data_IF_140803201186
#
_entry.id   IF_140803201186
#
_cell.length_a   1.000
_cell.length_b   1.000
_cell.length_c   1.000
_cell.angle_alpha   90.00
_cell.angle_beta   90.00
_cell.angle_gamma   90.00
#
_symmetry.space_group_name_H-M   'P 1'
#
loop_
_entity.id
_entity.type
_entity.pdbx_description
1 polymer ?
#
# COMPACT_ATOMS: atom_id res chain seq x y z
N UNK A 1 -35.28 -8.72 -4.92
CA UNK A 1 -34.89 -7.69 -6.11
C UNK A 1 -33.64 -7.66 -4.82
N UNK A 2 -32.55 -8.40 -5.15
CA UNK A 2 -31.33 -8.82 -4.98
C UNK A 2 -30.43 -7.83 -5.44
N UNK A 3 -30.10 -5.96 -4.55
CA UNK A 3 -29.33 -5.21 -4.96
C UNK A 3 -28.18 -5.42 -5.05
N UNK A 4 -27.49 -6.42 -5.83
CA UNK A 4 -25.97 -5.92 -5.82
C UNK A 4 -25.28 -4.91 -5.78
N UNK A 5 -24.99 -4.89 -4.38
CA UNK A 5 -24.21 -3.60 -4.32
C UNK A 5 -22.56 -3.75 -4.85
N UNK A 6 -22.50 -3.16 -5.65
CA UNK A 6 -21.12 -3.09 -6.26
C UNK A 6 -20.52 -1.68 -5.68
N UNK A 7 -19.58 -2.59 -4.77
CA UNK A 7 -18.67 -1.64 -3.82
C UNK A 7 -17.51 -1.32 -5.04
N UNK A 8 -17.31 0.60 -5.37
CA UNK A 8 -16.43 0.64 -6.07
C UNK A 8 -15.12 0.65 -5.50
N UNK A 9 -14.09 -0.42 -5.90
CA UNK A 9 -13.18 -0.45 -5.28
C UNK A 9 -12.08 0.62 -5.47
N UNK A 10 -11.59 1.39 -4.43
CA UNK A 10 -11.18 2.83 -4.45
C UNK A 10 -9.86 2.55 -4.86
N UNK A 11 -8.77 3.29 -6.07
CA UNK A 11 -7.51 3.18 -5.93
C UNK A 11 -7.17 4.13 -4.63
N UNK A 12 -5.70 3.48 -4.33
CA UNK A 12 -4.79 4.44 -3.67
C UNK A 12 -4.46 5.70 -3.98
N UNK A 13 -4.84 7.02 -3.01
CA UNK A 13 -4.07 8.28 -3.85
C UNK A 13 -2.66 8.61 -4.17
N UNK A 14 -1.71 7.19 -3.31
CA UNK A 14 -0.29 7.66 -3.74
C UNK A 14 -0.16 6.46 -4.48
N UNK A 15 0.93 6.41 -5.45
CA UNK A 15 2.25 5.00 -5.96
C UNK A 15 2.91 5.03 -4.43
N UNK A 16 2.84 3.82 -4.02
CA UNK A 16 3.93 3.49 -3.20
C UNK A 16 4.41 1.96 -3.12
N UNK A 17 5.96 2.26 -2.98
CA UNK A 17 6.66 1.15 -3.42
C UNK A 17 5.82 -0.36 -2.30
N UNK A 18 6.06 -1.68 -3.30
CA UNK A 18 5.52 -2.52 -2.53
C UNK A 18 4.29 -2.45 -2.48
N UNK A 19 3.30 -1.23 -3.05
CA UNK A 19 1.86 -1.45 -2.84
C UNK A 19 1.29 -2.87 -3.24
N UNK A 20 0.23 -3.39 -2.40
CA UNK A 20 -0.22 -4.47 -2.35
C UNK A 20 -1.85 -4.32 -3.55
N UNK A 21 -1.57 -3.68 -4.78
CA UNK A 21 -2.97 -3.36 -5.53
C UNK A 21 -3.00 -4.72 -6.37
N UNK A 22 -1.88 -5.76 -6.53
CA UNK A 22 -2.00 -7.12 -7.37
C UNK A 22 -2.41 -8.33 -6.03
N UNK A 23 -2.17 -8.24 -5.05
CA UNK A 23 -3.01 -8.77 -3.95
C UNK A 23 -4.21 -8.52 -3.76
N UNK A 24 -4.57 -7.59 -4.10
CA UNK A 24 -5.65 -7.10 -3.38
C UNK A 24 -7.10 -8.31 -3.72
N UNK A 25 -7.53 -8.74 -4.46
CA UNK A 25 -8.16 -10.09 -4.68
C UNK A 25 -8.14 -10.57 -3.48
N UNK A 26 -6.93 -11.38 -3.47
CA UNK A 26 -6.37 -12.27 -2.21
C UNK A 26 -6.76 -11.28 -0.76
N UNK A 27 -6.57 -10.50 -0.54
CA UNK A 27 -6.55 -9.43 0.58
C UNK A 27 -7.75 -9.84 1.20
N UNK A 28 -9.43 -9.12 -0.04
CA UNK A 28 -10.54 -9.56 0.21
C UNK A 28 -11.24 -10.60 0.52
N UNK A 29 -10.40 -11.54 0.04
CA UNK A 29 -10.87 -13.07 -0.14
C UNK A 29 -10.94 -13.03 1.57
N UNK A 30 -9.85 -12.95 1.97
CA UNK A 30 -9.54 -13.24 3.68
C UNK A 30 -10.03 -12.49 4.40
N UNK A 31 -10.46 -11.52 4.24
CA UNK A 31 -10.97 -10.20 5.15
C UNK A 31 -12.37 -10.71 6.02
N UNK A 32 -11.74 -11.16 7.11
CA UNK A 32 -12.96 -11.70 8.10
C UNK A 32 -13.34 -10.74 8.93
N UNK A 33 -15.00 -10.76 9.22
CA UNK A 33 -15.71 -10.33 9.86
C UNK A 33 -15.22 -9.50 10.83
N UNK A 34 -15.12 -7.85 11.36
CA UNK A 34 -14.87 -7.72 12.39
C UNK A 34 -15.67 -6.06 12.55
N UNK A 35 -15.32 -5.35 13.74
CA UNK A 35 -16.13 -3.65 13.53
C UNK A 35 -15.12 -3.27 14.09
N UNK A 36 -13.41 -3.25 14.13
CA UNK A 36 -12.70 -2.39 14.13
C UNK A 36 -11.44 -3.19 13.23
N UNK A 37 -10.67 -2.26 12.21
CA UNK A 37 -9.61 -2.20 11.03
C UNK A 37 -8.97 -1.48 11.55
N UNK A 38 -7.60 -2.14 11.26
CA UNK A 38 -6.39 -1.47 12.09
C UNK A 38 -5.33 -2.03 10.90
N UNK A 39 -4.82 -0.94 10.19
CA UNK A 39 -3.75 -1.35 8.82
C UNK A 39 -2.63 -0.60 9.96
N UNK A 40 -1.03 -1.33 9.98
CA UNK A 40 -0.22 -0.65 11.49
C UNK A 40 0.73 -0.64 10.57
N UNK A 41 1.08 -0.84 9.39
CA UNK A 41 2.20 -0.41 8.26
C UNK A 41 1.17 0.18 7.12
N UNK A 42 0.96 1.39 6.93
CA UNK A 42 -0.72 1.68 5.61
C UNK A 42 0.21 1.78 4.73
N UNK A 43 1.56 2.22 4.57
CA UNK A 43 2.26 2.66 2.80
C UNK A 43 1.16 3.45 2.43
N UNK A 44 1.08 2.84 1.54
CA UNK A 44 0.02 3.09 -0.21
C UNK A 44 -1.73 3.04 0.25
N UNK A 45 -1.81 2.54 1.60
CA UNK A 45 -3.17 1.73 2.22
C UNK A 45 -3.89 1.20 0.85
N UNK A 46 -3.16 0.28 0.56
CA UNK A 46 -4.37 -0.63 -0.57
C UNK A 46 -5.37 -1.27 -0.22
N UNK A 47 -5.07 -2.01 0.86
CA UNK A 47 -6.33 -2.58 1.45
C UNK A 47 -7.26 -2.26 2.25
N UNK A 48 -7.24 -0.50 2.94
CA UNK A 48 -8.05 0.36 3.22
C UNK A 48 -8.98 0.85 2.12
N UNK A 49 -8.53 1.39 1.20
CA UNK A 49 -9.05 2.14 0.42
C UNK A 49 -10.23 0.88 -0.50
N UNK A 50 -9.74 -0.29 -0.76
CA UNK A 50 -10.39 -1.62 -1.73
C UNK A 50 -11.38 -2.12 -0.59
N UNK A 51 -11.24 -2.08 0.73
CA UNK A 51 -12.68 -2.48 1.57
C UNK A 51 -13.68 -1.87 1.81
N UNK A 52 -14.88 -2.22 1.85
CA UNK A 52 -15.78 -1.27 2.68
C UNK A 52 -15.23 -0.96 4.21
N UNK A 53 -15.98 0.55 4.67
CA UNK A 53 -15.81 1.10 5.80
C UNK A 53 -16.02 -0.02 7.37
N UNK A 54 -15.22 0.11 8.10
CA UNK A 54 -15.54 -0.31 9.20
C UNK A 54 -16.26 0.21 10.21
N UNK A 55 -16.87 -0.09 11.49
CA UNK A 55 -17.37 1.21 12.42
C UNK A 55 -16.33 1.98 13.08
N UNK A 56 -14.92 1.50 12.60
CA UNK A 56 -13.88 2.32 13.57
C UNK A 56 -12.49 2.07 12.70
N UNK A 57 -11.71 2.32 11.97
CA UNK A 57 -10.68 2.28 10.99
C UNK A 57 -9.47 3.36 11.69
N UNK A 58 -8.62 2.10 11.89
CA UNK A 58 -7.06 3.03 12.11
C UNK A 58 -5.97 2.79 11.20
N UNK A 59 -5.44 3.72 10.78
CA UNK A 59 -4.06 3.51 9.87
C UNK A 59 -3.20 4.04 10.72
N UNK A 60 -1.92 3.65 10.27
CA UNK A 60 -0.71 3.87 11.16
C UNK A 60 0.64 3.76 10.41
N UNK A 61 1.84 4.64 10.28
CA UNK A 61 2.91 4.57 9.67
C UNK A 61 3.91 5.16 10.76
N UNK A 62 5.76 4.42 10.64
CA UNK A 62 6.78 5.47 11.15
C UNK A 62 6.67 6.79 10.68
N UNK A 63 6.73 6.69 9.12
CA UNK A 63 7.29 7.66 8.61
C UNK A 63 5.68 8.88 8.59
N UNK A 64 6.28 9.27 10.06
CA UNK A 64 5.40 11.39 9.70
C UNK A 64 5.51 11.73 8.55
N UNK A 65 5.82 11.71 7.57
CA UNK A 65 5.36 12.44 6.10
C UNK A 65 4.38 11.46 5.50
N UNK A 66 4.55 10.72 5.46
CA UNK A 66 3.10 9.89 4.90
C UNK A 66 1.64 10.23 5.63
N UNK A 67 1.70 9.94 7.03
CA UNK A 67 0.90 10.15 8.15
C UNK A 67 0.27 11.46 8.15
N UNK A 68 1.65 12.69 7.72
CA UNK A 68 0.83 13.78 7.35
C UNK A 68 0.03 14.06 5.55
N UNK A 69 0.19 13.45 5.01
CA UNK A 69 -0.31 13.30 3.92
C UNK A 69 -1.73 12.99 4.24
N UNK A 70 -1.98 11.30 4.90
CA UNK A 70 -3.29 11.37 4.97
C UNK A 70 -3.83 12.46 6.11
N UNK A 71 -3.14 12.89 6.86
CA UNK A 71 -3.89 13.99 7.84
C UNK A 71 -4.40 14.73 6.90
N UNK A 72 -3.42 15.85 6.24
CA UNK A 72 -3.74 17.05 5.15
C UNK A 72 -4.94 16.12 4.35
N UNK A 73 -4.86 15.09 3.79
CA UNK A 73 -5.92 14.65 2.68
C UNK A 73 -7.48 14.34 3.66
N UNK A 74 -7.59 14.31 5.30
CA UNK A 74 -8.94 14.40 5.90
C UNK A 74 -9.33 15.69 6.11
N UNK A 75 -8.22 16.56 6.58
CA UNK A 75 -8.92 17.80 7.28
C UNK A 75 -8.35 19.00 6.45
N UNK A 76 -7.38 19.05 5.81
CA UNK A 76 -7.43 20.13 4.52
C UNK A 76 -7.53 19.59 3.01
N UNK A 77 -8.48 19.08 2.51
CA UNK A 77 -8.82 18.14 1.35
C UNK A 77 -8.68 19.32 0.20
N UNK A 78 -9.63 20.40 0.40
CA UNK A 78 -9.70 20.99 -0.68
C UNK A 78 -8.73 21.86 -1.36
N UNK A 79 -7.63 22.62 -0.46
CA UNK A 79 -6.48 23.13 -0.53
C UNK A 79 -5.15 21.98 -1.00
N UNK A 80 -5.34 20.77 -0.86
CA UNK A 80 -4.46 19.87 -0.73
C UNK A 80 -4.73 19.32 -2.71
N UNK A 81 -5.91 19.20 -2.86
CA UNK A 81 -6.45 18.97 -4.17
C UNK A 81 -6.22 20.19 -5.00
N UNK A 82 -6.43 21.08 -4.57
CA UNK A 82 -6.08 22.18 -5.46
C UNK A 82 -4.37 22.40 -5.75
N UNK A 83 -3.60 22.27 -5.15
CA UNK A 83 -1.89 22.25 -5.20
C UNK A 83 -2.32 20.60 -6.10
N UNK A 84 -2.56 19.98 -5.67
CA UNK A 84 -2.37 18.28 -6.38
C UNK A 84 -2.49 18.48 -8.07
N UNK A 85 -3.73 18.82 -8.37
CA UNK A 85 -4.84 19.40 -9.06
C UNK A 85 -4.03 20.50 -10.70
N UNK A 86 -3.09 21.62 -9.96
CA UNK A 86 -2.67 22.81 -10.03
C UNK A 86 -0.91 22.34 -10.79
N UNK A 87 -0.25 20.75 -10.27
CA UNK A 87 0.93 20.18 -9.97
C UNK A 87 0.78 19.75 -11.79
N UNK A 88 2.28 19.73 -12.33
CA UNK A 88 1.74 19.16 -13.79
C UNK A 88 2.96 18.28 -13.67
N UNK A 89 3.14 17.55 -14.53
CA UNK A 89 4.53 15.99 -14.76
C UNK A 89 5.77 16.99 -15.03
N UNK A 90 6.70 17.53 -14.19
CA UNK A 90 7.83 18.87 -14.06
C UNK A 90 8.79 18.11 -13.56
N UNK A 91 10.37 18.19 -13.94
CA UNK A 91 11.18 17.79 -13.33
C UNK A 91 11.53 19.26 -12.32
N UNK A 92 10.98 20.22 -12.48
CA UNK A 92 11.00 21.24 -11.77
C UNK A 92 9.88 21.65 -10.30
N UNK A 93 8.96 21.03 -10.93
CA UNK A 93 7.92 20.44 -9.49
C UNK A 93 8.79 19.51 -9.06
N UNK A 94 9.46 18.11 -9.34
CA UNK A 94 9.73 17.12 -8.47
C UNK A 94 10.89 17.46 -7.57
N UNK A 95 12.15 18.52 -8.09
CA UNK A 95 13.13 18.97 -8.01
C UNK A 95 12.96 20.14 -6.67
N UNK A 96 11.63 20.91 -6.80
CA UNK A 96 10.79 21.55 -5.40
C UNK A 96 10.25 20.62 -4.38
N UNK A 97 9.57 19.99 -4.82
CA UNK A 97 9.23 18.89 -3.70
C UNK A 97 9.89 18.66 -3.16
N UNK A 98 11.28 18.19 -3.46
CA UNK A 98 12.65 17.83 -2.67
C UNK A 98 12.62 18.56 -1.92
N UNK A 99 12.72 19.76 -2.00
CA UNK A 99 13.38 20.98 -0.92
C UNK A 99 12.07 21.25 -0.08
N UNK A 100 11.31 21.28 -0.60
CA UNK A 100 9.97 21.46 0.25
C UNK A 100 9.85 20.42 1.46
N UNK A 101 10.25 18.78 1.17
CA UNK A 101 10.41 17.95 2.28
C UNK A 101 11.73 18.21 3.07
N UNK A 102 12.59 18.89 2.71
CA UNK A 102 14.02 18.68 3.36
C UNK A 102 13.85 20.44 4.19
N UNK A 103 12.67 21.23 4.31
CA UNK A 103 12.72 22.32 4.64
C UNK A 103 11.84 22.05 6.10
N UNK A 104 12.57 22.28 7.55
CA UNK A 104 11.86 22.66 8.13
C UNK A 104 10.58 23.42 8.88
N UNK A 105 11.09 24.35 7.87
CA UNK A 105 9.76 25.60 8.14
C UNK A 105 8.81 25.96 7.46
N UNK A 106 8.33 24.68 6.34
CA UNK A 106 7.93 24.59 5.77
C UNK A 106 6.03 24.06 6.14
N UNK A 107 5.35 24.45 5.77
CA UNK A 107 3.68 23.85 6.00
C UNK A 107 3.92 22.29 5.98
N UNK A 108 2.65 21.71 6.67
CA UNK A 108 2.51 20.51 6.53
C UNK A 108 1.63 20.02 5.42
N UNK A 109 0.96 21.51 4.91
CA UNK A 109 0.04 21.32 3.44
C UNK A 109 0.81 20.86 2.00
N UNK A 110 1.66 21.66 2.37
CA UNK A 110 2.77 22.14 1.26
C UNK A 110 3.80 20.30 1.38
N UNK A 111 4.38 20.18 2.81
CA UNK A 111 5.02 18.73 2.90
C UNK A 111 3.87 17.89 2.18
N UNK A 112 2.42 17.65 2.70
CA UNK A 112 1.79 16.36 2.25
C UNK A 112 1.91 16.70 0.92
N UNK A 113 1.46 17.47 -0.28
CA UNK A 113 2.00 18.10 -1.40
C UNK A 113 2.99 17.82 -2.22
N UNK A 114 4.30 17.69 -1.48
CA UNK A 114 5.28 17.55 -1.63
C UNK A 114 5.79 15.65 -1.60
N UNK A 115 5.09 15.35 -0.40
CA UNK A 115 4.77 13.80 -0.47
C UNK A 115 4.57 13.47 -1.95
N UNK A 116 3.48 13.45 -2.12
CA UNK A 116 2.65 12.87 -3.36
C UNK A 116 3.31 13.34 -4.84
N UNK A 117 4.06 14.66 -5.04
CA UNK A 117 4.71 14.60 -6.04
C UNK A 117 5.88 13.71 -6.11
N UNK A 118 6.31 13.68 -5.24
CA UNK A 118 7.91 12.69 -4.85
C UNK A 118 7.70 11.07 -5.06
N UNK A 119 6.30 10.56 -4.71
CA UNK A 119 5.76 9.65 -5.26
C UNK A 119 5.40 9.32 -6.03
N UNK A 120 4.53 10.08 -6.81
CA UNK A 120 3.65 9.90 -8.08
C UNK A 120 4.73 10.20 -9.17
N UNK A 121 5.75 11.24 -9.42
CA UNK A 121 6.65 11.29 -10.47
C UNK A 121 7.77 10.57 -10.52
N UNK A 122 8.10 9.59 -8.82
CA UNK A 122 9.68 8.89 -8.58
C UNK A 122 9.59 7.76 -10.03
N UNK A 123 10.93 8.04 -10.61
CA UNK A 123 10.92 6.36 -10.87
C UNK A 123 10.99 5.34 -10.11
N UNK A 124 9.87 4.16 -10.59
CA UNK A 124 9.74 2.95 -9.51
C UNK A 124 8.51 3.21 -7.86
N UNK A 125 8.01 4.25 -8.51
CA UNK A 125 7.42 5.34 -6.93
C UNK A 125 8.21 4.82 -5.34
N UNK A 126 9.61 4.95 -5.92
CA UNK A 126 10.18 5.09 -4.73
C UNK A 126 10.54 6.77 -4.50
N UNK A 127 9.90 7.35 -3.42
CA UNK A 127 10.20 9.00 -3.03
C UNK A 127 11.49 8.34 -2.54
N UNK A 128 12.28 9.56 -2.86
CA UNK A 128 13.51 9.56 -3.15
C UNK A 128 14.30 9.01 -4.27
N UNK A 129 13.61 8.75 -4.90
CA UNK A 129 14.26 7.61 -6.80
C UNK A 129 14.60 9.38 -7.55
N UNK A 130 14.94 8.91 -8.54
CA UNK A 130 15.01 9.85 -9.45
C UNK A 130 14.00 10.23 -10.13
N UNK A 131 13.42 11.87 -11.09
CA UNK A 131 12.68 11.78 -11.68
C UNK A 131 12.31 10.84 -13.17
N UNK A 132 11.43 10.52 -12.67
CA UNK A 132 10.98 9.78 -14.07
C UNK A 132 10.41 10.10 -15.18
N UNK A 133 10.95 9.98 -16.15
CA UNK A 133 10.83 10.06 -17.88
C UNK A 133 10.42 9.31 -18.87
N UNK A 134 9.95 9.67 -19.46
CA UNK A 134 9.77 8.38 -20.78
C UNK A 134 8.84 8.47 -21.66
N UNK A 135 8.74 7.72 -23.31
CA UNK A 135 7.75 8.22 -24.21
C UNK A 135 6.74 7.55 -23.74
N UNK A 136 6.62 6.23 -23.26
CA UNK A 136 5.56 4.99 -22.82
C UNK A 136 4.40 5.48 -22.09
N UNK A 137 3.54 6.37 -22.01
CA UNK A 137 2.97 6.74 -21.46
C UNK A 137 2.77 7.17 -20.63
N UNK A 138 3.52 7.58 -19.76
CA UNK A 138 3.56 7.88 -18.30
C UNK A 138 2.33 9.67 -17.97
N UNK A 139 2.71 10.45 -18.83
CA UNK A 139 1.96 11.49 -18.75
C UNK A 139 0.64 11.51 -18.76
N UNK A 140 -0.20 10.42 -19.74
CA UNK A 140 -1.36 10.12 -19.50
C UNK A 140 -1.82 9.57 -17.64
N UNK A 141 -1.17 8.30 -17.52
CA UNK A 141 -0.96 7.92 -16.08
C UNK A 141 -1.54 8.64 -15.33
N UNK A 142 -0.51 9.67 -15.08
CA UNK A 142 -0.42 10.42 -13.64
C UNK A 142 -1.16 11.95 -13.92
N UNK A 143 -1.35 12.32 -15.43
CA UNK A 143 -2.62 13.39 -15.29
C UNK A 143 -4.17 12.35 -15.38
N UNK A 144 -4.34 11.32 -15.52
CA UNK A 144 -5.24 10.49 -15.25
C UNK A 144 -5.48 10.53 -13.37
N UNK A 145 -4.19 10.25 -12.63
CA UNK A 145 -4.13 10.12 -10.92
C UNK A 145 -4.92 11.71 -10.25
N UNK A 146 -4.34 12.67 -11.03
CA UNK A 146 -4.31 13.83 -10.58
C UNK A 146 -5.92 14.40 -10.61
N UNK A 147 -6.18 14.03 -12.04
CA UNK A 147 -7.96 14.19 -12.14
C UNK A 147 -8.71 13.30 -11.25
N UNK A 148 -8.32 12.07 -10.28
CA UNK A 148 -9.05 10.87 -9.97
C UNK A 148 -8.75 11.28 -8.20
N UNK A 149 -8.06 12.39 -7.62
CA UNK A 149 -7.46 12.85 -6.64
C UNK A 149 -9.08 13.94 -6.32
N UNK A 150 -9.96 12.78 -5.76
CA UNK A 150 -11.54 13.81 -5.85
C UNK A 150 -11.80 13.55 -4.02
N UNK A 151 -12.78 14.51 -3.55
CA UNK A 151 -13.76 14.22 -2.18
C UNK A 151 -13.76 13.29 -1.73
N UNK A 152 -14.11 12.08 -2.79
CA UNK A 152 -14.25 11.08 -1.89
C UNK A 152 -13.10 10.31 -1.14
N UNK A 153 -12.04 10.47 -1.27
CA UNK A 153 -10.95 10.33 -0.54
C UNK A 153 -11.60 10.75 1.29
N UNK A 154 -11.66 12.12 1.29
CA UNK A 154 -11.62 12.73 2.11
C UNK A 154 -12.76 12.04 2.91
N UNK A 155 -13.82 11.82 2.32
CA UNK A 155 -15.20 10.70 2.70
C UNK A 155 -14.85 9.56 3.63
N UNK A 156 -13.77 8.65 2.56
CA UNK A 156 -13.59 7.50 2.90
C UNK A 156 -12.52 7.36 4.47
N UNK A 157 -12.04 8.61 4.55
CA UNK A 157 -11.23 8.39 5.63
C UNK A 157 -11.98 9.57 6.70
N UNK A 158 -13.01 9.67 7.09
CA UNK A 158 -13.75 10.37 8.04
C UNK A 158 -13.98 9.76 9.41
N UNK A 159 -14.28 8.44 9.39
CA UNK A 159 -14.07 7.54 11.00
C UNK A 159 -12.63 7.02 11.07
N UNK A 160 -11.54 7.63 10.30
CA UNK A 160 -10.49 6.99 10.33
C UNK A 160 -9.56 7.91 11.33
N UNK A 161 -8.91 6.63 12.44
CA UNK A 161 -7.94 7.47 13.68
C UNK A 161 -6.48 7.47 12.75
N UNK A 162 -5.49 8.29 12.56
CA UNK A 162 -4.31 8.53 11.86
C UNK A 162 -3.59 8.55 13.16
N UNK A 163 -2.30 7.37 13.21
CA UNK A 163 -0.98 7.45 13.91
C UNK A 163 -0.17 7.27 13.49
N UNK A 164 1.28 7.83 14.01
CA UNK A 164 2.78 7.86 13.65
C UNK A 164 3.11 7.44 14.83
N UNK A 165 3.09 5.89 15.48
CA UNK A 165 3.62 5.03 16.60
C UNK A 165 4.09 3.89 15.65
N UNK A 166 5.06 3.11 16.68
CA UNK A 166 5.39 1.97 16.77
C UNK A 166 4.61 1.19 16.52
N UNK A 167 4.44 -0.13 15.29
CA UNK A 167 3.46 -0.60 14.89
C UNK A 167 2.77 -1.10 16.49
N UNK A 168 3.89 -2.37 17.05
CA UNK A 168 3.24 -2.86 18.11
C UNK A 168 2.75 -2.20 19.45
N UNK A 169 2.96 -1.16 19.17
CA UNK A 169 1.99 -0.25 20.29
C UNK A 169 0.64 -0.01 19.67
N UNK A 170 0.83 0.38 18.54
CA UNK A 170 -0.50 0.68 18.25
C UNK A 170 -1.55 -1.07 18.09
N UNK A 171 -0.85 -1.92 18.11
CA UNK A 171 -1.37 -3.64 18.25
C UNK A 171 -1.77 -3.57 19.36
N UNK A 172 -0.82 -3.32 20.73
CA UNK A 172 -1.57 -3.76 21.97
C UNK A 172 -2.83 -2.52 22.58
N UNK A 173 -2.22 -1.30 21.56
CA UNK A 173 -3.88 -0.12 21.83
C UNK A 173 -4.89 -0.77 21.22
N UNK A 174 -5.31 -1.31 20.82
CA UNK A 174 -6.00 -1.29 20.08
C UNK A 174 -6.97 -2.81 19.86
N UNK A 175 -5.96 -3.87 20.60
CA UNK A 175 -6.30 -5.55 20.36
C UNK A 175 -7.68 -5.32 21.00
N UNK A 176 -8.59 -5.81 20.76
CA UNK A 176 -10.15 -6.48 21.22
C UNK A 176 -10.51 -7.65 20.02
N UNK A 177 -11.53 -8.19 21.12
CA UNK A 177 -11.69 -9.56 20.06
C UNK A 177 -12.41 -8.97 18.92
N UNK A 178 -12.79 -7.88 18.79
CA UNK A 178 -13.70 -7.59 17.60
C UNK A 178 -12.75 -6.50 16.35
N UNK A 179 -11.31 -6.53 16.51
CA UNK A 179 -10.21 -6.01 15.84
C UNK A 179 -9.69 -6.82 14.57
N UNK A 180 -9.87 -6.50 13.80
CA UNK A 180 -8.91 -7.00 12.73
C UNK A 180 -7.60 -6.06 12.03
N UNK A 181 -6.50 -6.60 12.37
CA UNK A 181 -5.02 -6.10 12.10
C UNK A 181 -4.72 -6.18 10.84
N UNK A 182 -4.06 -5.71 9.92
CA UNK A 182 -3.67 -6.09 8.40
C UNK A 182 -2.42 -5.43 8.81
N UNK A 183 -1.20 -6.46 8.55
CA UNK A 183 0.08 -6.00 8.60
C UNK A 183 0.98 -6.28 7.24
N UNK A 184 1.41 -5.08 6.85
CA UNK A 184 2.59 -5.50 5.55
C UNK A 184 3.45 -4.33 6.32
N UNK A 185 4.78 -5.24 7.11
CA UNK A 185 6.05 -4.39 7.59
C UNK A 185 7.27 -4.25 6.25
N UNK A 186 7.94 -4.04 6.28
CA UNK A 186 9.40 -3.92 5.89
C UNK A 186 9.89 -5.04 5.69
N UNK A 187 10.24 -5.39 4.46
CA UNK A 187 10.45 -7.23 4.39
C UNK A 187 12.44 -7.10 4.36
N UNK A 188 12.90 -7.88 5.55
CA UNK A 188 14.19 -7.99 6.28
C UNK A 188 15.02 -8.04 5.34
N UNK A 189 14.89 -8.84 4.70
CA UNK A 189 15.32 -9.66 3.72
C UNK A 189 15.42 -9.01 2.28
N UNK A 190 14.61 -8.75 2.17
CA UNK A 190 14.40 -7.76 0.41
C UNK A 190 15.76 -7.17 0.33
N UNK A 191 16.59 -6.69 -0.66
CA UNK A 191 18.03 -5.75 -0.86
C UNK A 191 17.06 -4.46 -1.81
N UNK A 192 15.94 -3.73 -1.50
CA UNK A 192 14.72 -3.45 -1.73
C UNK A 192 14.92 -2.06 -1.25
N UNK A 193 16.31 -1.05 -1.21
CA UNK A 193 16.60 -0.71 -0.49
C UNK A 193 15.00 0.78 -0.17
N UNK A 194 14.50 0.88 0.94
CA UNK A 194 14.50 2.32 1.62
C UNK A 194 13.32 2.24 2.91
N UNK A 195 13.31 0.99 3.64
CA UNK A 195 12.88 1.43 4.84
C UNK A 195 14.48 1.09 6.25
N UNK A 196 15.60 1.85 6.07
CA UNK A 196 16.71 2.54 7.03
C UNK A 196 15.90 1.71 8.51
N UNK A 197 16.10 0.98 9.02
CA UNK A 197 15.81 0.66 10.50
C UNK A 197 14.87 -0.19 10.86
N UNK A 198 14.28 -0.92 10.06
CA UNK A 198 13.15 -2.07 10.48
C UNK A 198 14.37 -3.40 10.35
N UNK A 199 14.78 -3.66 11.23
CA UNK A 199 15.50 -5.17 11.24
C UNK A 199 14.50 -6.47 11.92
N UNK A 200 15.21 -7.63 11.72
CA UNK A 200 14.86 -9.17 11.88
C UNK A 200 14.40 -9.10 13.33
N UNK A 201 14.56 -8.26 14.13
CA UNK A 201 14.66 -8.18 15.94
C UNK A 201 12.95 -7.23 15.75
N UNK A 202 12.81 -6.51 14.47
CA UNK A 202 11.33 -5.83 14.77
C UNK A 202 10.65 -6.74 14.27
N UNK A 203 10.92 -7.57 13.28
CA UNK A 203 9.84 -8.64 12.82
C UNK A 203 9.76 -9.81 14.05
N UNK A 204 10.59 -10.18 14.60
CA UNK A 204 10.32 -11.24 15.97
C UNK A 204 9.32 -10.51 16.48
N UNK A 205 9.33 -9.52 17.28
CA UNK A 205 8.95 -8.62 17.93
C UNK A 205 7.15 -8.36 17.95
N UNK A 206 7.37 -7.89 16.33
CA UNK A 206 5.72 -7.91 15.50
C UNK A 206 4.87 -9.42 16.02
N UNK A 207 5.76 -10.09 15.12
CA UNK A 207 5.30 -12.01 15.61
C UNK A 207 4.66 -12.37 17.31
N UNK A 208 5.59 -11.83 17.87
CA UNK A 208 5.26 -11.73 19.45
C UNK A 208 4.19 -11.29 19.76
N UNK A 209 3.85 -9.88 19.20
CA UNK A 209 2.89 -9.20 19.62
C UNK A 209 1.63 -9.82 19.13
N UNK A 210 1.73 -10.26 17.67
CA UNK A 210 0.67 -11.21 16.85
C UNK A 210 0.09 -12.33 17.93
N UNK A 211 1.36 -12.95 18.39
CA UNK A 211 0.63 -14.15 18.94
C UNK A 211 -0.26 -13.45 20.22
N UNK A 212 -0.28 -13.06 21.02
CA UNK A 212 -1.11 -12.46 21.99
C UNK A 212 -2.11 -11.85 22.14
N UNK A 213 -2.29 -11.31 20.42
CA UNK A 213 -3.81 -10.82 20.70
C UNK A 213 -4.89 -11.47 20.74
N UNK A 214 -6.28 -10.61 20.70
CA UNK A 214 -7.47 -11.27 21.05
C UNK A 214 -8.18 -10.75 20.09
N UNK A 215 -7.45 -10.36 19.00
CA UNK A 215 -8.04 -10.11 17.65
C UNK A 215 -7.70 -10.86 16.63
N UNK A 216 -8.29 -10.42 15.58
CA UNK A 216 -7.68 -11.04 14.04
C UNK A 216 -6.43 -10.41 13.45
N UNK A 217 -5.89 -11.36 12.60
CA UNK A 217 -4.82 -10.60 11.97
C UNK A 217 -4.43 -11.13 10.59
N UNK A 218 -4.17 -10.31 9.82
CA UNK A 218 -3.62 -10.87 8.46
C UNK A 218 -2.38 -10.56 8.30
N UNK A 219 -1.33 -10.74 8.00
CA UNK A 219 0.37 -10.63 7.68
C UNK A 219 0.34 -11.01 6.38
N UNK A 220 1.35 -10.40 5.72
CA UNK A 220 1.60 -10.54 4.22
C UNK A 220 3.73 -9.95 4.90
N UNK A 221 3.99 -10.68 3.98
CA UNK A 221 5.53 -10.74 4.46
C UNK A 221 6.50 -11.60 3.17
N UNK A 222 7.59 -12.39 3.55
CA UNK A 222 8.43 -13.25 2.96
C UNK A 222 8.37 -14.53 3.98
N UNK A 223 8.43 -16.06 3.92
CA UNK A 223 8.43 -16.98 4.46
C UNK A 223 9.92 -16.98 5.04
N UNK A 224 10.10 -16.15 6.09
CA UNK A 224 11.29 -16.01 6.78
C UNK A 224 11.49 -16.92 7.98
N UNK A 225 12.61 -17.40 8.11
CA UNK A 225 13.08 -17.90 9.43
C UNK A 225 11.78 -18.33 10.96
N UNK A 226 12.05 -16.87 11.49
CA UNK A 226 10.96 -16.94 12.51
C UNK A 226 9.66 -17.16 12.29
N UNK A 227 9.22 -16.42 11.10
CA UNK A 227 7.43 -16.91 10.92
C UNK A 227 7.47 -18.32 11.05
N UNK A 228 8.30 -19.29 10.37
CA UNK A 228 8.10 -20.38 9.87
C UNK A 228 7.98 -21.25 11.33
N UNK A 229 8.89 -20.89 12.41
CA UNK A 229 8.79 -21.27 13.58
C UNK A 229 7.42 -20.87 14.32
N UNK A 230 6.55 -19.91 13.94
CA UNK A 230 5.50 -19.27 14.86
C UNK A 230 4.52 -19.68 14.37
N UNK A 231 4.51 -19.70 13.23
CA UNK A 231 3.50 -20.54 11.71
C UNK A 231 3.00 -22.44 13.03
N UNK A 232 4.16 -22.53 12.89
CA UNK A 232 4.19 -23.98 13.97
C UNK A 232 3.54 -24.34 15.28
N UNK A 233 4.14 -23.06 16.00
CA UNK A 233 3.90 -22.89 17.94
C UNK A 233 2.68 -22.48 17.87
N UNK A 234 1.69 -21.64 16.93
CA UNK A 234 0.59 -21.20 17.31
C UNK A 234 -0.32 -21.76 16.19
N UNK A 235 -0.42 -22.61 15.49
CA UNK A 235 -1.09 -23.05 14.40
C UNK A 235 -1.92 -22.12 13.38
N UNK A 236 -0.50 -20.99 13.03
CA UNK A 236 -1.44 -20.15 12.20
C UNK A 236 -1.31 -20.74 10.74
N UNK A 237 -2.79 -20.29 10.41
CA UNK A 237 -3.04 -20.61 9.03
C UNK A 237 -2.03 -19.89 7.77
N UNK A 238 -1.59 -20.07 6.53
CA UNK A 238 -0.46 -19.51 5.88
C UNK A 238 -1.26 -19.91 4.22
N UNK A 239 -1.03 -19.04 3.58
CA UNK A 239 -0.98 -19.35 1.80
C UNK A 239 0.30 -18.34 1.45
N UNK A 240 1.17 -18.88 0.23
CA UNK A 240 2.19 -18.98 -0.31
C UNK A 240 1.85 -18.46 -1.77
N UNK A 241 2.32 -17.54 -2.24
CA UNK A 241 1.66 -16.66 -3.12
C UNK A 241 3.17 -16.42 -4.40
N UNK A 242 3.21 -17.35 -5.13
CA UNK A 242 4.08 -17.02 -5.97
C UNK A 242 3.86 -15.85 -6.75
N UNK A 243 4.84 -14.53 -7.11
CA UNK A 243 4.97 -13.66 -8.09
C UNK A 243 6.40 -13.37 -9.10
N UNK A 244 5.60 -13.02 -10.21
CA UNK A 244 6.97 -12.93 -11.02
C UNK A 244 7.19 -12.25 -11.03
N UNK A 245 8.66 -11.82 -10.51
CA UNK A 245 9.11 -10.22 -10.79
C UNK A 245 9.81 -9.98 -12.10
N UNK A 246 9.06 -8.69 -12.68
CA UNK A 246 9.53 -7.86 -13.69
C UNK A 246 10.98 -8.66 -13.92
N UNK A 247 11.82 -8.75 -14.96
CA UNK A 247 13.18 -8.56 -15.82
C UNK A 247 13.39 -7.52 -15.81
N UNK A 248 14.42 -6.96 -14.99
CA UNK A 248 15.56 -5.71 -15.26
C UNK A 248 16.85 -6.74 -15.65
N UNK A 249 16.86 -6.72 -17.35
CA UNK A 249 17.38 -7.06 -17.92
C UNK A 249 18.90 -7.98 -18.12
N UNK A 250 18.12 -8.99 -18.59
CA UNK A 250 18.85 -10.16 -19.45
C UNK A 250 18.01 -11.36 -19.43
N UNK A 251 17.55 -11.92 -20.64
CA UNK A 251 16.60 -12.71 -21.17
C UNK A 251 16.34 -13.82 -20.60
N UNK A 252 16.96 -14.53 -19.68
CA UNK A 252 16.92 -15.81 -19.51
C UNK A 252 16.76 -16.52 -18.21
N UNK A 253 16.24 -15.63 -17.21
CA UNK A 253 15.62 -16.06 -15.48
C UNK A 253 14.56 -15.60 -15.35
N UNK A 254 13.43 -16.07 -15.38
CA UNK A 254 12.40 -15.42 -14.63
C UNK A 254 12.89 -15.84 -13.36
N UNK A 255 12.58 -14.51 -12.24
CA UNK A 255 13.10 -14.70 -10.96
C UNK A 255 11.71 -14.56 -10.07
N UNK A 256 11.18 -15.53 -9.13
CA UNK A 256 10.07 -15.52 -8.63
C UNK A 256 10.19 -15.48 -7.61
N UNK A 257 9.67 -14.15 -6.86
CA UNK A 257 9.32 -14.16 -5.29
C UNK A 257 8.38 -14.73 -4.67
N UNK A 258 8.50 -15.36 -3.61
CA UNK A 258 7.37 -15.91 -3.02
C UNK A 258 6.91 -14.85 -1.58
N UNK A 259 5.69 -14.16 -2.18
CA UNK A 259 5.29 -13.19 -0.71
C UNK A 259 4.12 -14.38 -0.10
N UNK A 260 4.02 -14.64 1.17
CA UNK A 260 3.39 -14.93 1.98
C UNK A 260 2.34 -14.04 2.44
N UNK A 261 0.96 -15.09 2.78
CA UNK A 261 0.12 -14.39 3.89
C UNK A 261 -0.40 -15.52 5.09
N UNK A 262 -0.30 -15.12 5.92
CA UNK A 262 -0.50 -15.66 7.82
C UNK A 262 -1.16 -15.02 8.36
N UNK A 263 -2.01 -15.65 8.64
CA UNK A 263 -3.52 -15.70 9.80
C UNK A 263 -4.02 -16.48 10.50
N UNK A 264 -4.69 -15.95 12.02
CA UNK A 264 -5.22 -16.89 12.96
C UNK A 264 -6.58 -17.30 13.01
N UNK A 265 -7.16 -16.77 12.34
CA UNK A 265 -8.60 -16.92 12.01
C UNK A 265 -9.14 -18.35 10.64
N UNK A 266 -10.24 -19.17 11.11
CA UNK A 266 -11.06 -19.75 9.93
C UNK A 266 -11.33 -18.67 8.44
N UNK A 267 -10.87 -19.47 7.64
CA UNK A 267 -11.33 -18.48 6.16
C UNK A 267 -12.85 -18.38 6.19
N UNK A 268 -12.84 -16.96 5.92
CA UNK A 268 -14.57 -16.52 5.65
C UNK A 268 -14.97 -17.63 4.03
N UNK A 269 -15.97 -18.16 4.71
CA UNK A 269 -16.62 -19.17 3.84
C UNK A 269 -17.56 -18.51 2.45
N UNK A 270 -18.15 -17.32 2.84
CA UNK A 270 -19.02 -16.34 1.76
C UNK A 270 -18.83 -14.57 1.53
N UNK A 271 -18.03 -14.07 2.33
CA UNK A 271 -17.95 -12.52 2.06
C UNK A 271 -16.49 -12.51 1.66
N UNK A 272 -15.64 -13.31 1.52
CA UNK A 272 -14.38 -13.62 0.64
C UNK A 272 -15.30 -13.41 -1.05
N UNK A 273 -16.13 -14.28 -1.21
CA UNK A 273 -16.57 -14.13 -2.56
C UNK A 273 -17.12 -13.24 -3.11
N UNK A 274 -17.98 -12.43 -2.43
CA UNK A 274 -18.53 -11.32 -3.03
C UNK A 274 -17.39 -10.32 -3.32
N UNK A 275 -16.81 -10.19 -2.30
CA UNK A 275 -15.47 -9.08 -2.58
C UNK A 275 -14.32 -9.75 -3.68
N UNK A 276 -14.45 -10.42 -3.95
CA UNK A 276 -13.56 -11.35 -4.91
C UNK A 276 -14.03 -11.06 -6.02
N UNK A 277 -15.57 -11.66 -6.21
CA UNK A 277 -16.30 -11.18 -7.17
C UNK A 277 -16.04 -9.68 -8.05
N UNK A 278 -16.08 -9.11 -6.91
CA UNK A 278 -16.37 -6.91 -7.18
C UNK A 278 -14.31 -6.57 -7.40
N UNK A 279 -13.87 -7.23 -7.59
CA UNK A 279 -12.26 -6.66 -7.80
C UNK A 279 -11.97 -6.90 -9.06
N UNK A 280 -11.62 -5.76 -9.66
CA UNK A 280 -11.68 -5.68 -11.06
C UNK A 280 -10.36 -6.55 -11.65
N UNK A 281 -10.34 -7.71 -13.12
CA UNK A 281 -9.58 -8.04 -13.09
C UNK A 281 -7.85 -7.25 -13.13
N UNK A 282 -7.17 -7.86 -13.09
CA UNK A 282 -6.04 -7.34 -13.16
C UNK A 282 -5.69 -6.78 -14.33
N UNK A 283 -6.22 -5.53 -14.51
CA UNK A 283 -5.44 -4.55 -16.04
C UNK A 283 -3.86 -4.43 -15.91
N UNK A 284 -3.67 -5.72 -17.04
CA UNK A 284 -1.72 -5.81 -17.52
C UNK A 284 -1.60 -4.36 -17.54
N UNK A 285 -0.81 -3.92 -16.75
CA UNK A 285 -0.21 -2.88 -17.08
C UNK A 285 0.78 -3.26 -18.66
N UNK A 286 0.34 -2.88 -19.78
CA UNK A 286 0.72 -3.16 -21.26
C UNK A 286 1.95 -2.70 -21.07
N UNK A 287 2.63 -3.76 -20.37
CA UNK A 287 3.92 -3.72 -21.25
C UNK A 287 4.31 -4.34 -22.65
N UNK A 288 3.48 -3.73 -23.87
CA UNK A 288 4.18 -4.25 -24.81
C UNK A 288 5.10 -3.28 -25.77
N UNK A 289 6.21 -3.78 -25.27
CA UNK A 289 7.31 -3.44 -26.19
C UNK A 289 7.78 -4.80 -26.92
N UNK A 290 6.52 -4.37 -28.40
CA UNK A 290 7.34 -4.71 -29.44
C UNK A 290 8.37 -3.97 -30.26
N UNK A 291 9.10 -4.26 -29.82
CA UNK A 291 10.54 -3.96 -30.80
C UNK A 291 10.60 -4.39 -32.00
N UNK A 292 9.78 -3.72 -33.04
CA UNK A 292 9.85 -4.31 -34.25
C UNK A 292 11.22 -3.53 -35.00
N UNK A 293 12.19 -4.00 -34.97
CA UNK A 293 13.84 -3.72 -35.58
C UNK A 293 12.99 -4.20 -37.28
N UNK A 294 13.05 -2.80 -37.92
CA UNK A 294 13.17 -3.19 -39.16
C UNK A 294 14.09 -2.66 -39.63
N UNK A 295 15.44 -3.72 -40.01
CA UNK A 295 16.18 -3.77 -41.27
C UNK A 295 16.12 -3.05 -42.14
N UNK A 296 16.30 -1.88 -42.27
CA UNK A 296 16.76 -1.54 -44.02
C UNK A 296 17.91 -2.27 -44.56
N UNK A 297 18.12 -2.74 -45.65
CA UNK A 297 19.04 -2.86 -46.73
C UNK A 297 19.18 -1.82 -47.08
N UNK A 298 19.96 -0.94 -47.58
CA UNK A 298 20.16 -0.66 -49.05
C UNK A 298 21.08 0.97 -48.90
#
# INVERSE_FOLDING_TARGET
>A
VEGAIYFFIMRTPLTYYGGKQRLLPELLRLLPPHRQYCEVFVGGAALFFAKPPSDNEVINDMDGRLTNFYWQMKTNFPELQKLIQATLHSEVHYENAKNVLADPGESDLRRAWAYWVRGQMAFSSIVGGGFAFGENGLGHSRASKRRNFTDAYMHRMEVCEIFNRDAVDIIKLKDSPNTFFYCDPPYVTSDQGGYKGYEMSDFVRLLEALKNIKGKFLLSSYPEGPLLEFRRECDWHFKDLKQMVGVSGKRDEKKYKVECLTWNYEEPTRQGELFAAAAPEAVGDGDESEDSVLSRED
#
